data_IF_408851530577
#
_entry.id   IF_408851530577
#
_cell.length_a   1.000
_cell.length_b   1.000
_cell.length_c   1.000
_cell.angle_alpha   90.00
_cell.angle_beta   90.00
_cell.angle_gamma   90.00
#
_symmetry.space_group_name_H-M   'P 1'
#
loop_
_entity.id
_entity.type
_entity.pdbx_description
1 polymer ?
#
# COMPACT_ATOMS: atom_id res chain seq x y z
N UNK A 1 8.23 12.47 16.11
CA UNK A 1 7.61 11.62 15.86
C UNK A 1 6.93 11.71 14.46
N UNK A 2 7.34 10.34 14.12
CA UNK A 2 7.12 10.28 12.55
C UNK A 2 5.63 9.50 12.60
N UNK A 3 4.30 10.27 12.40
CA UNK A 3 2.76 9.52 12.55
C UNK A 3 2.82 8.30 11.11
N UNK A 4 3.17 7.25 11.96
CA UNK A 4 2.76 5.90 11.01
C UNK A 4 1.27 5.95 11.01
N UNK A 5 1.23 6.76 9.73
CA UNK A 5 -0.26 6.34 9.99
C UNK A 5 -0.64 4.79 8.71
N UNK A 6 -0.98 4.04 10.23
CA UNK A 6 -1.17 2.36 9.38
C UNK A 6 -2.49 2.33 8.70
N UNK A 7 -2.26 2.06 6.93
CA UNK A 7 -3.42 2.53 6.40
C UNK A 7 -3.90 0.77 6.33
N UNK A 8 -4.97 0.45 6.24
CA UNK A 8 -5.57 -1.02 5.39
C UNK A 8 -5.69 -1.09 4.54
N UNK A 9 -5.26 -1.50 3.95
CA UNK A 9 -5.39 -1.80 2.53
C UNK A 9 -6.37 -3.11 2.29
N UNK A 10 -6.70 -2.04 0.86
CA UNK A 10 -8.09 -3.08 0.09
C UNK A 10 -8.09 -3.34 -1.40
N UNK A 11 -8.47 -4.38 -1.98
CA UNK A 11 -8.00 -4.52 -3.50
C UNK A 11 -8.28 -3.38 -4.11
N UNK A 12 -8.66 -2.29 -3.92
CA UNK A 12 -8.65 -1.04 -4.69
C UNK A 12 -7.60 -0.54 -4.53
N UNK A 13 -6.25 -0.19 -3.46
CA UNK A 13 -5.32 -0.17 -3.31
C UNK A 13 -4.49 -0.80 -3.90
N UNK A 14 -4.57 -1.91 -3.81
CA UNK A 14 -3.72 -2.87 -4.95
C UNK A 14 -3.94 -2.77 -6.29
N UNK A 15 -5.23 -2.49 -6.91
CA UNK A 15 -4.91 -1.81 -7.90
C UNK A 15 -4.33 -0.89 -8.54
N UNK A 16 -4.51 0.24 -7.40
CA UNK A 16 -3.77 1.22 -7.53
C UNK A 16 -1.64 0.93 -7.61
N UNK A 17 -1.76 0.37 -6.75
CA UNK A 17 -0.04 0.28 -6.48
C UNK A 17 0.70 -0.49 -7.05
N UNK A 18 -0.05 -1.92 -7.43
CA UNK A 18 0.64 -2.72 -8.25
C UNK A 18 -0.22 -2.41 -9.91
N UNK A 19 -1.01 -1.76 -10.44
CA UNK A 19 -1.09 -1.52 -11.76
C UNK A 19 -2.24 -2.51 -11.99
N UNK A 20 -2.99 -3.66 -11.67
CA UNK A 20 -3.35 -4.82 -11.85
C UNK A 20 -4.93 -4.59 -12.19
N UNK A 21 -5.69 -5.66 -12.42
CA UNK A 21 -7.08 -5.75 -12.57
C UNK A 21 -7.71 -5.83 -11.55
N UNK A 22 -8.72 -6.02 -11.40
CA UNK A 22 -9.69 -5.75 -10.18
C UNK A 22 -9.83 -7.46 -9.76
N UNK A 23 -9.73 -8.19 -10.58
CA UNK A 23 -9.98 -9.52 -10.75
C UNK A 23 -8.63 -9.88 -9.57
N UNK A 24 -7.32 -9.38 -10.41
CA UNK A 24 -5.98 -10.06 -9.75
C UNK A 24 -5.81 -9.46 -8.43
N UNK A 25 -6.18 -7.87 -8.13
CA UNK A 25 -6.42 -7.45 -6.78
C UNK A 25 -7.02 -8.13 -5.94
N UNK A 26 -8.13 -8.29 -5.95
CA UNK A 26 -8.55 -8.94 -5.08
C UNK A 26 -7.99 -10.66 -4.66
N UNK A 27 -7.65 -11.38 -5.73
CA UNK A 27 -6.51 -12.53 -5.41
C UNK A 27 -5.44 -12.11 -4.66
N UNK A 28 -4.35 -11.42 -4.98
CA UNK A 28 -3.08 -11.16 -4.17
C UNK A 28 -3.70 -10.65 -3.23
N UNK A 29 -4.30 -9.45 -2.69
CA UNK A 29 -4.98 -9.27 -1.13
C UNK A 29 -5.64 -10.25 -0.44
N UNK A 30 -5.99 -11.49 -0.73
CA UNK A 30 -6.43 -12.62 -0.43
C UNK A 30 -5.14 -13.83 0.27
N UNK A 31 -4.37 -13.77 -0.50
CA UNK A 31 -2.78 -14.54 -0.87
C UNK A 31 -2.40 -14.04 0.14
N UNK A 32 -2.00 -12.87 0.00
CA UNK A 32 -0.91 -11.93 0.91
C UNK A 32 -1.72 -12.14 2.80
N UNK A 33 -3.15 -11.75 2.85
CA UNK A 33 -3.59 -12.15 4.08
C UNK A 33 -3.15 -13.48 4.50
N UNK A 34 -3.35 -14.42 3.81
CA UNK A 34 -3.26 -15.83 4.03
C UNK A 34 -1.53 -15.89 4.40
N UNK A 35 -0.96 -15.13 3.63
CA UNK A 35 0.74 -15.43 4.12
C UNK A 35 1.03 -14.92 5.50
N UNK A 36 0.49 -13.84 5.60
CA UNK A 36 0.72 -12.74 6.70
C UNK A 36 -0.24 -13.57 8.34
N UNK A 37 -0.98 -13.97 7.89
CA UNK A 37 -1.80 -14.91 8.78
C UNK A 37 -2.93 -13.88 9.43
N UNK A 38 -2.96 -12.52 8.95
CA UNK A 38 -4.22 -11.72 8.80
C UNK A 38 -5.35 -11.11 8.29
N UNK A 39 -6.26 -11.18 8.82
CA UNK A 39 -7.63 -10.86 8.47
C UNK A 39 -7.39 -9.44 7.85
N UNK A 40 -6.37 -8.65 8.11
CA UNK A 40 -6.34 -7.20 7.78
C UNK A 40 -4.77 -6.96 6.92
N UNK A 41 -4.71 -6.50 5.64
CA UNK A 41 -3.01 -6.14 5.23
C UNK A 41 -2.93 -4.67 5.40
N UNK A 42 -1.93 -4.13 5.64
CA UNK A 42 -1.31 -2.69 5.89
C UNK A 42 -0.01 -2.47 5.53
N UNK A 43 0.25 -0.90 4.79
CA UNK A 43 1.40 -0.84 4.04
C UNK A 43 2.78 -1.33 4.57
N UNK A 44 2.86 -1.63 5.92
CA UNK A 44 3.66 -1.85 6.91
C UNK A 44 3.68 -3.10 6.69
N UNK A 45 2.26 -4.57 5.96
CA UNK A 45 2.72 -5.75 5.94
C UNK A 45 3.38 -5.56 4.06
N UNK A 46 3.40 -4.76 3.25
CA UNK A 46 3.45 -4.68 1.87
C UNK A 46 5.22 -4.00 2.02
N UNK A 47 4.98 -2.94 2.94
CA UNK A 47 7.05 -3.38 2.82
C UNK A 47 7.65 -4.59 3.15
N UNK A 48 6.95 -5.53 4.28
CA UNK A 48 8.06 -6.85 4.64
C UNK A 48 7.74 -7.91 3.28
N UNK A 49 6.37 -7.52 2.36
CA UNK A 49 6.10 -8.66 1.81
C UNK A 49 6.72 -8.54 0.44
N UNK A 50 7.30 -7.45 0.08
CA UNK A 50 7.72 -6.56 -0.93
C UNK A 50 8.94 -5.26 -1.17
N UNK A 51 9.35 -5.11 -0.06
CA UNK A 51 10.16 -4.48 0.07
C UNK A 51 9.75 -2.92 -0.42
N UNK A 52 8.23 -2.75 -0.51
CA UNK A 52 7.53 -1.03 -0.95
C UNK A 52 7.26 -0.35 0.58
N UNK A 53 7.85 0.71 0.50
CA UNK A 53 7.45 1.97 1.33
C UNK A 53 6.39 2.69 0.29
N UNK A 54 5.08 2.59 1.24
CA UNK A 54 4.08 3.23 0.45
C UNK A 54 4.30 4.87 1.26
N UNK A 55 6.08 5.47 0.77
CA UNK A 55 5.80 6.96 1.99
C UNK A 55 4.96 7.74 1.11
N UNK A 56 4.15 8.29 2.02
CA UNK A 56 3.36 9.40 1.71
C UNK A 56 4.07 10.43 1.27
N UNK A 57 3.87 10.77 -0.39
CA UNK A 57 3.99 11.27 -0.71
C UNK A 57 4.40 13.01 -0.41
N UNK A 58 5.60 13.40 0.43
CA UNK A 58 5.34 15.18 0.55
C UNK A 58 5.15 15.62 -0.60
N UNK A 59 3.74 16.12 -0.77
CA UNK A 59 3.73 17.03 -1.65
C UNK A 59 4.64 18.05 -1.65
N UNK A 60 5.85 18.02 -2.47
CA UNK A 60 6.54 19.66 -2.31
C UNK A 60 5.38 20.64 -2.95
N UNK A 61 4.46 21.10 -2.46
CA UNK A 61 3.79 22.91 -2.80
C UNK A 61 5.08 23.72 -2.54
N UNK A 62 6.09 23.49 -3.60
CA UNK A 62 7.18 24.29 -3.60
C UNK A 62 7.99 24.51 -5.24
N UNK A 63 7.24 24.63 -5.99
CA UNK A 63 8.10 24.95 -7.50
C UNK A 63 7.30 26.59 -7.59
N UNK A 64 8.22 26.82 -6.65
CA UNK A 64 8.30 28.63 -7.19
C UNK A 64 9.59 28.93 -8.13
N UNK A 65 9.46 28.14 -9.55
CA UNK A 65 9.87 29.07 -10.41
C UNK A 65 9.58 30.84 -10.48
N UNK A 66 10.13 32.15 -10.13
CA UNK A 66 9.47 33.06 -10.60
C UNK A 66 10.86 33.94 -9.93
#
# INVERSE_FOLDING_TARGET
MTNISIKVLTHKDYRAIFGISIKTAKTWISEDRKKIGSKRITDHHLKHLYGLSLEPERVEIGAKRG
#
